data_IF_780808185345
#
_entry.id   IF_780808185345
#
_cell.length_a   1.000
_cell.length_b   1.000
_cell.length_c   1.000
_cell.angle_alpha   90.00
_cell.angle_beta   90.00
_cell.angle_gamma   90.00
#
_symmetry.space_group_name_H-M   'P 1'
#
loop_
_entity.id
_entity.type
_entity.pdbx_description
1 polymer ?
#
# COMPACT_ATOMS: atom_id res chain seq x y z
N UNK A 1 1.38 -12.22 -9.04
CA UNK A 1 0.27 -11.66 -8.20
C UNK A 1 -0.64 -12.26 -8.02
N UNK A 2 -1.20 -12.88 -7.49
CA UNK A 2 -2.91 -13.34 -7.39
C UNK A 2 -3.80 -12.42 -6.81
N UNK A 3 -4.27 -11.26 -7.78
CA UNK A 3 -4.98 -9.74 -7.05
C UNK A 3 -6.06 -10.30 -6.21
N UNK A 4 -6.66 -11.37 -6.26
CA UNK A 4 -7.90 -11.69 -5.00
C UNK A 4 -7.46 -12.20 -3.64
N UNK A 5 -5.91 -12.02 -3.67
CA UNK A 5 -5.53 -12.21 -2.43
C UNK A 5 -3.79 -11.05 -2.49
N UNK A 6 -4.26 -10.05 -2.76
CA UNK A 6 -3.05 -8.70 -2.48
C UNK A 6 -4.01 -7.70 -2.17
N UNK A 7 -3.46 -7.01 -0.80
CA UNK A 7 -4.07 -5.92 -0.06
C UNK A 7 -2.83 -4.98 -0.62
N UNK A 8 -3.44 -3.69 -0.98
CA UNK A 8 -2.36 -2.09 -1.08
C UNK A 8 -2.28 -1.73 -0.18
N UNK A 9 -1.62 -0.55 0.64
CA UNK A 9 -0.91 0.61 1.68
C UNK A 9 -1.47 1.42 0.73
N UNK A 10 -2.22 2.36 1.03
CA UNK A 10 -2.76 3.83 0.58
C UNK A 10 -2.86 5.11 1.39
N UNK A 11 -1.89 5.75 1.80
CA UNK A 11 -2.01 7.07 3.12
C UNK A 11 -0.92 7.84 2.90
N UNK A 12 -1.54 8.78 3.51
CA UNK A 12 -0.62 10.19 3.53
C UNK A 12 0.37 9.94 4.35
N UNK A 13 1.64 10.81 4.40
CA UNK A 13 2.74 11.04 5.19
C UNK A 13 2.77 11.30 6.58
N UNK A 14 1.65 12.16 6.55
CA UNK A 14 1.91 12.38 8.33
C UNK A 14 0.40 11.71 8.28
N UNK A 15 0.65 10.29 9.16
CA UNK A 15 -0.57 9.70 9.65
C UNK A 15 -0.79 9.48 11.48
N UNK A 16 -1.05 10.55 12.20
CA UNK A 16 -1.19 10.77 13.45
C UNK A 16 -2.57 10.37 13.67
N UNK A 17 -2.82 9.53 15.06
CA UNK A 17 -3.91 8.96 15.87
C UNK A 17 -3.81 7.47 15.28
N UNK A 18 -3.17 7.02 14.30
CA UNK A 18 -3.42 5.35 13.77
C UNK A 18 -2.11 4.64 14.38
N UNK A 19 -2.60 3.60 15.40
CA UNK A 19 -1.23 3.13 16.03
C UNK A 19 -1.21 2.10 15.20
N UNK A 20 0.37 0.94 15.39
CA UNK A 20 1.06 -0.28 15.17
C UNK A 20 -0.47 -1.18 15.24
N UNK A 21 -0.69 -1.32 16.49
CA UNK A 21 -2.20 -2.21 16.86
C UNK A 21 -3.26 -2.60 15.45
N UNK A 22 -3.88 -1.27 15.75
CA UNK A 22 -5.00 -1.07 14.97
C UNK A 22 -4.54 -1.33 13.23
N UNK A 23 -3.19 -0.99 12.31
CA UNK A 23 -2.94 -1.39 11.59
C UNK A 23 -2.81 -3.23 11.26
N UNK A 24 -2.47 -3.55 12.70
CA UNK A 24 -2.10 -5.11 12.56
C UNK A 24 -3.01 -6.06 12.82
N UNK A 25 -4.19 -5.73 13.76
CA UNK A 25 -5.36 -5.66 13.96
C UNK A 25 -6.51 -5.77 12.08
N UNK A 26 -6.11 -4.64 11.40
CA UNK A 26 -6.76 -4.63 10.03
C UNK A 26 -6.16 -5.58 9.44
N UNK A 27 -4.39 -5.73 9.64
CA UNK A 27 -3.58 -6.80 8.29
C UNK A 27 -4.14 -8.28 8.92
N UNK A 28 -4.31 -8.88 10.20
CA UNK A 28 -5.05 -9.68 10.52
C UNK A 28 -6.32 -10.22 10.09
N UNK A 29 -7.15 -9.59 9.75
CA UNK A 29 -8.56 -9.27 9.86
C UNK A 29 -8.07 -9.45 7.68
N UNK A 30 -7.59 -9.21 6.97
CA UNK A 30 -7.07 -9.38 5.25
C UNK A 30 -6.63 -10.61 5.69
N UNK A 31 -5.87 -11.56 6.36
CA UNK A 31 -5.39 -12.43 6.36
C UNK A 31 -6.54 -13.65 6.65
N UNK A 32 -7.29 -13.50 7.44
CA UNK A 32 -8.37 -14.41 7.46
C UNK A 32 -9.23 -14.53 6.35
N UNK A 33 -8.96 -13.43 5.53
CA UNK A 33 -9.89 -13.26 4.26
C UNK A 33 -9.61 -14.05 3.39
N UNK A 34 -7.85 -14.72 3.26
CA UNK A 34 -6.80 -15.02 2.42
C UNK A 34 -6.33 -14.07 2.03
N UNK A 35 -5.88 -13.07 2.53
CA UNK A 35 -5.07 -12.22 1.34
C UNK A 35 -3.69 -12.82 2.20
N UNK A 36 -2.62 -12.51 1.06
CA UNK A 36 -0.76 -13.26 1.65
C UNK A 36 -0.32 -12.22 1.07
N UNK A 37 -0.61 -11.47 -0.15
CA UNK A 37 0.24 -9.99 -0.94
C UNK A 37 0.02 -8.64 -0.32
N UNK A 38 1.08 -8.11 0.23
CA UNK A 38 0.86 -6.84 0.86
C UNK A 38 1.75 -5.86 -0.23
N UNK A 39 1.17 -5.01 -0.89
CA UNK A 39 1.79 -3.77 -1.69
C UNK A 39 2.36 -2.49 -0.88
N UNK A 40 3.19 -2.17 -1.06
CA UNK A 40 3.44 -0.71 -0.21
C UNK A 40 4.12 -0.11 -1.49
N UNK A 41 4.34 1.21 -1.57
CA UNK A 41 4.91 2.40 -2.08
C UNK A 41 6.04 3.08 -1.14
N UNK A 42 5.72 2.74 -0.06
CA UNK A 42 7.49 2.63 0.66
C UNK A 42 7.81 4.37 1.11
N UNK A 43 6.62 5.40 0.68
CA UNK A 43 7.24 6.62 0.45
C UNK A 43 6.68 7.42 1.89
N UNK A 44 5.33 7.52 1.82
CA UNK A 44 4.97 8.17 3.41
C UNK A 44 5.21 7.48 4.67
N UNK A 45 4.95 8.34 5.65
CA UNK A 45 4.81 7.44 7.22
C UNK A 45 3.89 6.48 7.13
N UNK A 46 2.85 6.66 6.59
CA UNK A 46 1.50 5.46 6.41
C UNK A 46 2.47 4.40 5.85
N UNK A 47 3.05 4.38 4.67
CA UNK A 47 3.56 3.07 3.86
C UNK A 47 4.52 2.59 4.93
N UNK A 48 5.63 3.28 5.67
CA UNK A 48 6.85 2.64 6.82
C UNK A 48 6.40 1.80 8.06
N UNK A 49 4.83 2.87 8.72
CA UNK A 49 4.10 1.87 9.76
C UNK A 49 3.57 0.38 9.15
N UNK A 50 3.05 0.66 8.26
CA UNK A 50 2.37 -0.70 7.44
C UNK A 50 3.60 -1.63 7.10
N UNK A 51 4.29 -1.53 6.43
CA UNK A 51 5.41 -2.05 5.63
C UNK A 51 5.97 -3.02 7.07
N UNK A 52 6.20 -2.00 8.41
CA UNK A 52 6.63 -2.68 9.87
C UNK A 52 5.87 -3.18 10.12
N UNK A 53 4.64 -3.35 9.77
CA UNK A 53 3.45 -4.29 10.64
C UNK A 53 3.59 -5.39 10.30
N UNK A 54 3.38 -5.42 8.74
CA UNK A 54 3.39 -7.04 7.89
C UNK A 54 4.86 -7.71 8.15
N UNK A 55 6.17 -6.68 8.13
CA UNK A 55 7.04 -7.47 8.88
C UNK A 55 7.08 -8.02 10.01
N UNK A 56 6.48 -7.71 11.24
CA UNK A 56 6.60 -7.86 12.34
C UNK A 56 5.38 -9.16 13.13
N UNK A 57 4.30 -8.96 11.57
CA UNK A 57 3.17 -9.86 11.39
C UNK A 57 3.76 -11.32 11.04
N UNK A 58 4.70 -11.34 10.09
CA UNK A 58 5.64 -12.54 9.58
C UNK A 58 5.98 -13.47 10.35
N UNK A 59 6.51 -13.63 11.53
CA UNK A 59 6.47 -14.23 12.84
C UNK A 59 5.41 -15.14 12.81
N UNK A 60 4.58 -14.52 12.96
CA UNK A 60 2.90 -15.39 13.09
C UNK A 60 2.46 -16.12 11.72
N UNK A 61 2.89 -15.19 10.70
CA UNK A 61 2.14 -15.66 9.48
C UNK A 61 3.27 -15.83 8.20
N UNK A 62 4.42 -16.58 8.39
CA UNK A 62 5.57 -16.68 7.77
C UNK A 62 4.87 -17.00 6.27
N UNK A 63 3.71 -17.30 5.80
CA UNK A 63 2.73 -17.65 4.57
C UNK A 63 3.17 -16.36 3.40
N UNK A 64 2.78 -15.14 4.52
CA UNK A 64 2.47 -13.31 4.18
C UNK A 64 3.84 -12.64 3.70
N UNK A 65 3.74 -12.18 2.20
CA UNK A 65 4.91 -11.54 1.27
C UNK A 65 4.84 -9.78 2.06
N UNK A 66 5.70 -9.61 1.96
CA UNK A 66 6.01 -7.99 1.75
C UNK A 66 6.65 -7.55 0.97
N UNK A 67 6.09 -7.14 0.08
CA UNK A 67 6.76 -6.26 -1.27
C UNK A 67 6.42 -4.58 -1.56
N UNK A 68 7.81 -4.75 -1.69
CA UNK A 68 7.89 -2.62 -2.23
C UNK A 68 7.49 -2.64 -3.62
N UNK A 69 6.91 -1.51 -4.19
CA UNK A 69 6.95 -1.02 -5.52
C UNK A 69 7.52 -0.22 -5.93
N UNK A 70 8.72 0.34 -6.54
CA UNK A 70 9.43 1.86 -6.53
C UNK A 70 8.85 2.03 -7.90
N UNK A 71 8.95 3.26 -8.37
CA UNK A 71 8.49 3.67 -9.79
C UNK A 71 9.97 4.17 -10.51
N UNK A 72 10.59 3.64 -9.62
CA UNK A 72 12.03 4.01 -10.49
C UNK A 72 13.61 3.13 -10.25
N UNK A 73 13.91 3.17 -10.63
CA UNK A 73 15.61 2.44 -9.95
C UNK A 73 16.06 2.53 -8.89
N UNK A 74 16.57 4.22 -9.64
CA UNK A 74 17.18 5.13 -8.18
C UNK A 74 16.20 5.28 -7.18
N UNK A 75 15.02 4.59 -6.73
CA UNK A 75 14.49 5.13 -5.79
C UNK A 75 14.97 5.42 -4.23
N UNK A 76 14.75 5.81 -3.45
CA UNK A 76 15.60 5.69 -1.90
C UNK A 76 14.52 4.94 -1.21
N UNK A 77 14.88 3.70 -0.83
CA UNK A 77 14.49 2.26 0.04
C UNK A 77 14.83 2.86 1.53
N UNK A 78 14.19 3.18 2.24
CA UNK A 78 14.41 3.67 3.30
C UNK A 78 15.25 2.31 4.33
N UNK A 79 14.14 0.78 3.82
CA UNK A 79 15.02 0.04 5.02
C UNK A 79 14.47 -1.02 4.21
N UNK A 80 15.61 -1.84 3.37
CA UNK A 80 15.32 -2.86 2.41
C UNK A 80 14.42 -3.98 3.14
N UNK A 81 15.46 -4.29 4.27
CA UNK A 81 14.94 -5.83 5.08
C UNK A 81 13.66 -5.70 5.48
N UNK A 82 12.53 -4.86 5.31
CA UNK A 82 11.39 -5.17 5.89
C UNK A 82 10.34 -6.05 4.87
N UNK A 83 11.23 -6.11 3.52
CA UNK A 83 10.53 -6.21 2.30
C UNK A 83 10.97 -7.81 1.98
N UNK A 84 10.04 -8.74 1.61
CA UNK A 84 10.53 -10.18 0.99
C UNK A 84 11.46 -9.52 -0.65
N UNK A 85 10.33 -8.78 -1.61
CA UNK A 85 10.65 -8.17 -2.69
C UNK A 85 10.68 -6.89 -3.31
N UNK A 86 11.50 -6.75 -3.85
CA UNK A 86 11.36 -5.03 -4.33
C UNK A 86 10.84 -5.10 -5.79
N UNK A 87 9.91 -4.73 -6.17
CA UNK A 87 9.32 -4.91 -7.64
C UNK A 87 9.36 -3.83 -8.02
N UNK A 88 10.01 -3.64 -9.44
CA UNK A 88 10.34 -2.83 -10.71
C UNK A 88 8.74 -3.07 -11.67
N UNK A 89 7.69 -2.08 -11.47
CA UNK A 89 7.21 -2.78 -13.10
C UNK A 89 7.51 -2.66 -14.53
N UNK A 90 7.34 -3.67 -15.36
CA UNK A 90 7.46 -3.49 -16.40
C UNK A 90 7.07 -2.13 -17.30
N UNK A 91 7.52 -1.84 -17.84
CA UNK A 91 8.02 -0.34 -19.04
C UNK A 91 7.79 0.93 -18.07
N UNK A 92 8.50 0.92 -16.64
CA UNK A 92 8.97 1.82 -16.18
C UNK A 92 9.28 2.57 -16.62
N UNK A 93 10.57 2.10 -17.34
CA UNK A 93 11.72 2.97 -18.07
C UNK A 93 11.45 4.45 -18.69
N UNK A 94 10.17 4.15 -19.46
CA UNK A 94 9.13 5.23 -20.00
C UNK A 94 9.07 6.17 -19.16
N UNK A 95 8.47 6.25 -18.19
CA UNK A 95 8.52 7.39 -17.39
C UNK A 95 8.88 8.00 -17.02
N UNK A 96 9.07 9.81 -17.61
CA UNK A 96 9.51 10.77 -16.55
C UNK A 96 9.20 10.85 -15.19
N UNK A 97 9.83 10.87 -13.96
CA UNK A 97 9.71 11.49 -12.67
C UNK A 97 8.81 11.68 -12.32
N UNK A 98 8.03 12.73 -12.81
CA UNK A 98 7.00 13.17 -12.64
C UNK A 98 5.44 12.48 -12.50
N UNK A 99 5.49 11.18 -14.01
CA UNK A 99 4.41 10.58 -14.27
C UNK A 99 4.84 9.42 -13.47
N UNK A 100 5.93 8.78 -12.64
CA UNK A 100 6.35 7.25 -12.48
C UNK A 100 5.74 7.35 -11.15
N UNK A 101 5.90 8.14 -10.31
CA UNK A 101 4.69 7.75 -8.83
C UNK A 101 3.11 7.92 -9.35
N UNK A 102 2.40 8.41 -9.82
CA UNK A 102 1.19 8.11 -10.16
C UNK A 102 0.68 6.91 -10.73
N UNK A 103 1.89 6.27 -11.84
CA UNK A 103 1.58 5.13 -12.80
C UNK A 103 2.04 3.95 -11.71
N UNK A 104 3.14 4.37 -10.38
CA UNK A 104 3.04 3.55 -9.81
C UNK A 104 1.99 2.99 -8.73
N UNK A 105 1.77 3.66 -8.34
CA UNK A 105 0.02 4.01 -7.41
C UNK A 105 -1.18 3.14 -8.40
N UNK A 106 -1.10 3.47 -9.50
CA UNK A 106 -2.04 3.02 -10.29
C UNK A 106 -1.72 1.25 -10.68
N UNK A 107 -0.62 1.04 -10.79
CA UNK A 107 -0.32 -0.86 -10.61
C UNK A 107 -0.40 -1.19 -9.34
N UNK A 108 -0.13 -0.96 -8.15
CA UNK A 108 -0.59 -1.36 -7.09
C UNK A 108 -1.85 -1.45 -7.03
N UNK A 109 -3.13 -0.62 -7.14
CA UNK A 109 -4.35 -0.49 -7.06
C UNK A 109 -5.07 -1.68 -7.96
N UNK A 110 -4.26 -1.49 -9.62
CA UNK A 110 -4.63 -2.36 -10.39
C UNK A 110 -4.67 -3.58 -10.17
N UNK A 111 -3.24 -4.34 -9.16
CA UNK A 111 -2.97 -5.80 -8.83
C UNK A 111 -3.74 -5.94 -7.20
N UNK A 112 -4.47 -5.27 -6.83
CA UNK A 112 -5.00 -5.30 -5.55
C UNK A 112 -6.46 -5.88 -5.53
N UNK A 113 -6.89 -6.61 -4.88
CA UNK A 113 -8.83 -6.47 -4.18
C UNK A 113 -9.20 -6.08 -2.91
N UNK A 114 -8.14 -5.57 -2.46
CA UNK A 114 -7.94 -4.90 -0.59
C UNK A 114 -7.53 -4.13 -1.14
N UNK A 115 -7.44 -3.10 0.39
CA UNK A 115 -6.99 -1.38 0.45
C UNK A 115 -6.97 -1.50 2.00
N UNK A 116 -5.82 -1.59 2.67
CA UNK A 116 -5.67 -0.74 4.23
C UNK A 116 -5.49 1.07 3.62
N UNK A 117 -5.96 1.66 4.28
CA UNK A 117 -5.82 3.10 4.17
C UNK A 117 -5.65 4.10 5.14
N UNK A 118 -4.96 5.44 4.99
CA UNK A 118 -5.16 6.50 5.74
C UNK A 118 -4.86 7.65 4.91
N UNK A 119 -6.19 8.30 4.69
CA UNK A 119 -6.47 9.17 3.83
C UNK A 119 -7.98 10.46 4.71
N UNK A 120 -7.17 11.55 4.86
CA UNK A 120 -7.70 12.05 5.69
C UNK A 120 -8.00 13.76 5.32
N UNK A 121 -7.87 14.05 3.76
CA UNK A 121 -7.98 14.90 2.71
C UNK A 121 -8.10 14.74 1.68
N UNK A 122 -8.84 15.55 0.66
CA UNK A 122 -8.84 15.07 -0.73
C UNK A 122 -7.91 15.48 -1.50
N UNK A 123 -7.14 16.10 -0.94
CA UNK A 123 -5.82 16.28 -1.82
C UNK A 123 -4.63 15.32 -2.14
N UNK A 124 -3.77 15.81 -2.68
CA UNK A 124 -2.23 15.08 -2.75
C UNK A 124 -2.43 13.70 -3.44
N UNK A 125 -1.14 12.63 -3.78
CA UNK A 125 -1.22 11.43 -4.35
C UNK A 125 -2.17 10.41 -3.74
N UNK A 126 -1.87 10.48 -2.28
CA UNK A 126 -2.47 9.74 -1.33
C UNK A 126 -4.33 9.07 -1.98
N UNK A 127 -4.75 10.56 -1.52
CA UNK A 127 -6.44 10.87 -2.12
C UNK A 127 -6.87 10.25 -3.49
N UNK A 128 -6.24 10.64 -4.66
CA UNK A 128 -6.12 10.46 -5.96
C UNK A 128 -5.60 8.84 -5.38
N UNK A 129 -5.12 8.32 -5.39
CA UNK A 129 -5.13 6.92 -5.37
C UNK A 129 -6.15 6.06 -4.55
N UNK A 130 -6.83 6.77 -3.29
CA UNK A 130 -7.93 6.61 -2.55
C UNK A 130 -9.02 6.18 -3.66
N UNK A 131 -9.21 7.17 -4.19
CA UNK A 131 -10.30 7.52 -5.30
C UNK A 131 -10.41 6.23 -6.08
N UNK A 132 -9.43 6.41 -6.71
CA UNK A 132 -8.54 5.23 -7.52
C UNK A 132 -8.98 3.68 -7.42
N UNK A 133 -8.98 3.51 -6.05
CA UNK A 133 -9.32 2.31 -5.33
C UNK A 133 -11.08 2.27 -5.24
N UNK A 134 -11.28 2.90 -4.74
CA UNK A 134 -12.78 2.96 -4.69
C UNK A 134 -13.83 3.19 -6.24
N UNK A 135 -13.23 3.53 -7.16
CA UNK A 135 -13.87 3.66 -8.50
C UNK A 135 -13.09 1.79 -9.06
N UNK A 136 -12.23 1.40 -8.63
CA UNK A 136 -12.38 0.12 -8.79
C UNK A 136 -12.81 -1.02 -8.24
N UNK A 137 -13.53 -0.61 -7.19
CA UNK A 137 -14.38 -1.56 -6.25
C UNK A 137 -13.13 -2.68 -5.21
N UNK A 138 -11.96 -1.87 -4.97
CA UNK A 138 -11.44 -2.57 -3.95
C UNK A 138 -12.06 -2.59 -2.51
N UNK A 139 -12.06 -3.59 -1.95
CA UNK A 139 -12.44 -3.96 -0.06
C UNK A 139 -11.63 -3.02 0.49
N UNK A 140 -12.04 -1.63 1.12
CA UNK A 140 -11.01 -0.84 1.95
C UNK A 140 -11.98 -0.52 3.33
N UNK A 141 -10.19 -1.01 3.50
CA UNK A 141 -10.07 -0.07 5.09
C UNK A 141 -9.98 1.17 5.13
N UNK A 142 -10.51 2.23 5.71
CA UNK A 142 -9.82 3.85 5.93
C UNK A 142 -9.74 3.86 7.45
N UNK A 143 -8.47 4.32 7.65
CA UNK A 143 -8.55 5.10 9.30
C UNK A 143 -8.67 6.54 9.26
N UNK A 144 -8.64 7.40 7.91
CA UNK A 144 -8.56 8.56 7.86
C UNK A 144 -9.99 9.38 7.65
N UNK A 145 -10.39 10.36 8.01
CA UNK A 145 -11.36 11.35 7.46
C UNK A 145 -12.31 10.96 6.39
N UNK A 146 -11.63 11.25 5.36
CA UNK A 146 -11.55 11.69 3.67
C UNK A 146 -12.59 10.41 3.25
N UNK A 147 -14.16 11.37 3.19
CA UNK A 147 -14.89 10.48 2.36
C UNK A 147 -15.37 10.98 1.36
N UNK A 148 -14.88 10.00 -0.08
CA UNK A 148 -15.18 10.68 -1.54
C UNK A 148 -16.61 9.64 -1.58
N UNK A 149 -17.57 10.37 -1.78
CA UNK A 149 -19.00 10.19 -2.67
C UNK A 149 -18.62 10.51 -3.80
N UNK A 150 -18.86 9.04 -4.49
CA UNK A 150 -18.55 8.72 -6.28
C UNK A 150 -20.03 9.31 -7.03
#
# INVERSE_FOLDING_TARGET
>A
MNKENTAVFIGHNECYGVTSEQIKEAIVSLIDKGVTEFLSGGQGGFDRLCGRCVYELKEEYPYISNYLVIPYLSFNVYNSELFDSIIYPDDFEKYHFKAAIPARNKFMVDNASYAICFVNHGWGGAAKTYERAKKKGLNIINFGNYDFES
#
